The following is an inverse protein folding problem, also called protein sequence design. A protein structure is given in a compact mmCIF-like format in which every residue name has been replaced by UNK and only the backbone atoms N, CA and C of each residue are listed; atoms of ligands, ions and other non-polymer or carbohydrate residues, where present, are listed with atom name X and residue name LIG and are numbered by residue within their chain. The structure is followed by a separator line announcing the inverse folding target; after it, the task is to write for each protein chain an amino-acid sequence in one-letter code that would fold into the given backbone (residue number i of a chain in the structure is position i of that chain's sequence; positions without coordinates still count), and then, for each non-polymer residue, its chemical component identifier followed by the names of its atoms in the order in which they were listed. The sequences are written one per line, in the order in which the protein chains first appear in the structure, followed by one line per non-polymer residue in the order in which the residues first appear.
data_IF_702858204706
#
_entry.id   IF_702858204706
#
_cell.length_a   1.000
_cell.length_b   1.000
_cell.length_c   1.000
_cell.angle_alpha   90.00
_cell.angle_beta   90.00
_cell.angle_gamma   90.00
#
_symmetry.space_group_name_H-M   'P 1'
#
loop_
_entity.id
_entity.type
_entity.pdbx_description
1 polymer ?
#
# COMPACT_ATOMS: atom_id res chain seq x y z
N UNK A 1 16.02 0.60 19.40
CA UNK A 1 14.37 0.67 19.10
C UNK A 1 14.18 -0.21 18.02
N UNK A 2 13.93 -1.15 17.03
CA UNK A 2 13.64 -0.81 15.95
C UNK A 2 12.55 0.11 15.50
N UNK A 3 12.54 0.75 14.67
CA UNK A 3 11.48 1.70 14.10
C UNK A 3 10.59 1.29 13.43
N UNK A 4 9.44 1.16 13.72
CA UNK A 4 8.14 0.37 13.59
C UNK A 4 7.50 0.67 12.42
N UNK A 5 8.32 1.76 11.69
CA UNK A 5 8.37 2.22 10.06
C UNK A 5 9.24 1.71 9.44
N UNK A 6 10.19 1.04 9.72
CA UNK A 6 11.21 0.28 9.03
C UNK A 6 10.40 -0.89 8.74
N UNK A 7 9.91 -1.73 9.48
CA UNK A 7 9.09 -2.98 9.49
C UNK A 7 7.81 -3.37 8.61
N UNK A 8 7.25 -2.12 8.92
CA UNK A 8 6.01 -1.76 7.48
C UNK A 8 6.35 -1.80 6.12
N UNK A 9 7.76 -1.04 6.12
CA UNK A 9 8.00 -0.77 5.05
C UNK A 9 8.56 -1.76 4.12
N UNK A 10 9.81 -2.66 4.77
CA UNK A 10 9.78 -3.88 4.54
C UNK A 10 8.97 -4.95 4.11
N UNK A 11 7.91 -5.44 4.79
CA UNK A 11 6.52 -5.90 4.28
C UNK A 11 6.00 -5.35 3.13
N UNK A 12 5.42 -4.30 2.86
CA UNK A 12 4.91 -3.52 1.91
C UNK A 12 5.75 -3.94 0.01
N UNK A 13 6.86 -3.89 0.60
CA UNK A 13 7.62 -4.12 -0.16
C UNK A 13 7.75 -5.76 -1.23
N UNK A 14 7.73 -6.48 0.14
CA UNK A 14 7.95 -8.03 -0.04
C UNK A 14 6.99 -8.18 -0.79
N UNK A 15 5.17 -7.94 -0.45
CA UNK A 15 4.19 -8.20 -1.06
C UNK A 15 4.08 -7.48 -2.30
N UNK A 16 4.10 -6.12 -3.24
CA UNK A 16 4.14 -5.60 -3.88
C UNK A 16 5.09 -5.90 -4.78
N UNK A 17 6.21 -6.55 -4.30
CA UNK A 17 7.01 -7.96 -5.08
C UNK A 17 6.09 -9.31 -6.07
N UNK A 18 5.27 -9.76 -4.96
CA UNK A 18 4.46 -10.40 -5.54
C UNK A 18 3.53 -10.47 -6.60
N UNK A 19 3.06 -8.65 -6.50
CA UNK A 19 2.02 -8.70 -7.45
C UNK A 19 1.82 -8.96 -9.12
N UNK A 20 0.99 -8.99 -10.09
CA UNK A 20 0.97 -9.13 -11.35
C UNK A 20 2.20 -8.37 -11.69
N UNK A 21 2.86 -9.03 -13.05
CA UNK A 21 3.98 -8.25 -14.07
C UNK A 21 3.95 -6.30 -14.18
N UNK A 22 2.32 -6.74 -14.09
CA UNK A 22 1.96 -5.45 -15.44
C UNK A 22 2.35 -4.15 -14.36
N UNK A 23 1.77 -4.11 -13.32
CA UNK A 23 1.66 -2.99 -12.51
C UNK A 23 2.68 -2.73 -11.71
N UNK A 24 3.71 -4.11 -11.49
CA UNK A 24 4.69 -4.27 -9.66
C UNK A 24 5.50 -2.68 -9.51
N UNK A 25 6.19 -2.64 -10.64
CA UNK A 25 7.22 -1.70 -10.75
C UNK A 25 6.42 -0.50 -10.61
N UNK A 26 5.57 0.24 -10.50
CA UNK A 26 4.98 1.69 -10.66
C UNK A 26 4.48 1.55 -9.25
N UNK A 27 3.70 0.13 -8.43
CA UNK A 27 3.85 0.27 -6.87
C UNK A 27 4.81 0.09 -6.58
N UNK A 28 5.74 -0.20 -6.94
CA UNK A 28 7.08 -0.23 -5.55
C UNK A 28 7.74 0.79 -5.75
N UNK A 29 7.96 1.74 -6.72
CA UNK A 29 8.20 3.37 -6.68
C UNK A 29 7.58 4.03 -6.22
N UNK A 30 6.44 3.86 -6.34
CA UNK A 30 5.21 4.95 -5.64
C UNK A 30 5.05 4.79 -4.41
N UNK A 31 5.58 3.34 -3.72
CA UNK A 31 5.66 3.03 -2.02
C UNK A 31 6.90 3.78 -1.61
N UNK A 32 8.34 3.85 -2.32
CA UNK A 32 9.07 4.19 -2.14
C UNK A 32 9.29 5.49 -2.42
N UNK A 33 8.33 6.03 -3.02
CA UNK A 33 8.16 7.82 -3.30
C UNK A 33 7.59 8.13 -1.76
N UNK A 34 6.32 7.53 -1.39
CA UNK A 34 5.48 8.07 -0.31
C UNK A 34 6.74 7.77 0.96
N UNK A 35 7.31 6.70 1.39
CA UNK A 35 8.03 6.21 2.48
C UNK A 35 8.89 7.66 2.74
N UNK A 36 9.73 8.27 0.97
CA UNK A 36 10.93 8.84 1.07
C UNK A 36 10.07 10.47 1.40
N UNK A 37 8.97 10.73 1.19
CA UNK A 37 8.31 12.56 1.08
C UNK A 37 8.12 12.12 2.74
N UNK A 38 7.51 10.99 3.35
CA UNK A 38 7.25 10.84 5.41
C UNK A 38 8.29 10.82 5.89
N UNK A 39 9.13 10.63 5.14
CA UNK A 39 10.37 10.26 5.97
C UNK A 39 11.25 10.98 6.99
N UNK A 40 10.34 12.52 6.67
CA UNK A 40 10.97 13.41 8.13
C UNK A 40 9.87 14.02 8.53
N UNK A 41 8.57 12.87 8.96
CA UNK A 41 7.47 13.08 9.12
C UNK A 41 8.22 12.82 11.41
N UNK A 42 7.33 13.71 12.07
CA UNK A 42 7.57 13.18 13.27
C UNK A 42 6.42 12.01 13.83
N UNK A 43 6.89 11.56 14.43
CA UNK A 43 5.95 10.33 15.24
C UNK A 43 4.96 10.17 15.18
N UNK A 44 3.92 11.43 15.90
CA UNK A 44 2.84 11.62 15.39
C UNK A 44 2.09 12.09 14.11
N UNK A 45 2.94 12.45 13.51
CA UNK A 45 2.62 12.67 12.03
C UNK A 45 1.95 11.42 11.05
N UNK A 46 3.32 10.42 11.32
CA UNK A 46 3.72 9.69 11.30
C UNK A 46 2.16 8.19 11.18
N UNK A 47 1.69 8.31 12.10
CA UNK A 47 0.51 7.34 12.71
C UNK A 47 -0.59 7.51 11.55
N UNK A 48 -0.88 8.09 11.03
CA UNK A 48 -1.77 8.13 9.80
C UNK A 48 -1.29 7.03 8.58
N UNK A 49 -0.12 7.62 8.30
CA UNK A 49 0.43 7.01 7.38
C UNK A 49 0.90 5.89 7.60
N UNK A 50 1.57 5.55 8.83
CA UNK A 50 2.03 3.96 9.37
C UNK A 50 0.54 3.20 9.32
N UNK A 51 -1.06 3.74 9.54
CA UNK A 51 -2.26 2.96 9.60
C UNK A 51 -2.17 2.82 7.72
N UNK A 52 -2.06 3.66 7.55
CA UNK A 52 -2.52 3.39 5.98
C UNK A 52 -1.45 2.21 5.67
N UNK A 53 -0.69 1.96 5.26
CA UNK A 53 0.20 1.12 5.01
C UNK A 53 -0.06 0.10 5.72
N UNK A 54 -0.64 -0.09 6.99
CA UNK A 54 -0.96 -1.91 7.39
C UNK A 54 -2.27 -1.71 6.33
N UNK A 55 -3.10 -1.09 6.31
CA UNK A 55 -4.30 -1.39 5.42
C UNK A 55 -3.99 -1.92 4.20
N UNK A 56 -3.21 -1.16 3.36
CA UNK A 56 -2.78 -1.68 1.81
C UNK A 56 -2.00 -2.64 2.50
N UNK A 57 -1.27 -2.82 3.11
CA UNK A 57 -0.70 -5.02 3.60
C UNK A 57 -1.92 -5.47 3.64
N UNK A 58 -2.76 -5.11 4.23
CA UNK A 58 -4.25 -6.48 4.40
C UNK A 58 -4.48 -6.53 2.63
N UNK A 59 -4.55 -5.48 1.93
CA UNK A 59 -5.53 -5.29 0.85
C UNK A 59 -4.47 -6.09 0.14
N UNK A 60 -3.10 -6.05 -0.07
CA UNK A 60 -2.02 -6.61 -0.60
C UNK A 60 -2.08 -7.92 -0.68
N UNK A 61 -2.10 -8.42 0.53
CA UNK A 61 -2.67 -9.69 1.47
C UNK A 61 -3.26 -10.55 0.70
N UNK A 62 -4.43 -9.95 0.59
CA UNK A 62 -5.46 -10.70 -0.18
C UNK A 62 -5.26 -11.25 -1.75
N UNK A 63 -4.62 -10.21 -2.14
CA UNK A 63 -4.02 -10.25 -3.65
C UNK A 63 -3.63 -11.73 -3.70
N UNK A 64 -2.06 -11.56 -2.68
CA UNK A 64 -1.06 -12.32 -2.70
C UNK A 64 -1.33 -13.82 -2.19
N UNK A 65 -2.42 -13.83 -1.01
CA UNK A 65 -2.92 -14.86 -0.40
C UNK A 65 -3.79 -15.76 -1.32
N UNK A 66 -4.36 -15.10 -2.40
CA UNK A 66 -4.83 -16.33 -3.26
C UNK A 66 -4.21 -17.29 -3.71
N UNK A 67 -4.64 -18.65 -3.85
CA UNK A 67 -3.58 -19.77 -4.07
C UNK A 67 -3.71 -19.90 -5.70
N UNK A 68 -2.30 -19.73 -5.93
CA UNK A 68 -2.71 -19.97 -8.07
C UNK A 68 -3.25 -21.32 -8.35
N UNK A 69 -3.77 -21.94 -6.92
CA UNK A 69 -5.13 -22.69 -7.47
C UNK A 69 -5.78 -22.80 -7.53
N UNK A 70 -6.54 -21.35 -6.97
CA UNK A 70 -8.13 -21.21 -6.56
C UNK A 70 -8.81 -20.50 -8.37
N UNK A 71 -10.22 -21.26 -8.54
CA UNK A 71 -10.38 -20.62 -9.81
C UNK A 71 -11.39 -19.29 -9.59
N UNK A 72 -11.78 -19.14 -8.54
CA UNK A 72 -12.42 -17.95 -8.39
C UNK A 72 -12.43 -16.73 -7.32
N UNK A 73 -12.09 -15.71 -8.18
CA UNK A 73 -11.83 -14.24 -7.75
C UNK A 73 -12.84 -13.47 -7.59
N UNK A 74 -13.44 -12.94 -6.40
CA UNK A 74 -14.28 -11.98 -6.09
C UNK A 74 -13.37 -10.80 -5.36
N UNK A 75 -12.96 -9.75 -5.92
CA UNK A 75 -12.73 -8.77 -5.45
C UNK A 75 -13.85 -7.75 -4.81
N UNK A 76 -13.92 -7.72 -3.68
CA UNK A 76 -14.70 -6.31 -3.60
C UNK A 76 -13.78 -5.34 -3.19
N UNK A 77 -13.64 -4.99 -4.08
CA UNK A 77 -13.28 -3.20 -4.73
C UNK A 77 -14.12 -2.13 -3.73
N UNK A 78 -14.02 -1.91 -2.05
CA UNK A 78 -14.66 -0.75 -1.58
C UNK A 78 -14.56 0.01 -2.11
N UNK A 79 -14.61 0.51 -3.08
CA UNK A 79 -14.95 2.10 -3.51
C UNK A 79 -14.82 3.16 -2.63
N UNK A 80 -13.51 3.71 -2.15
CA UNK A 80 -13.13 4.63 -2.00
C UNK A 80 -12.85 5.57 -3.08
N UNK A 81 -13.73 6.42 -3.70
CA UNK A 81 -13.65 7.17 -4.87
C UNK A 81 -13.04 8.18 -4.16
N UNK A 82 -11.67 8.52 -5.07
CA UNK A 82 -11.38 9.40 -4.77
C UNK A 82 -11.75 11.02 -4.84
N UNK A 83 -11.83 12.12 -3.72
CA UNK A 83 -12.63 13.19 -4.18
C UNK A 83 -12.38 13.88 -5.32
N UNK A 84 -13.16 14.14 -5.89
CA UNK A 84 -12.90 14.84 -7.35
C UNK A 84 -12.55 16.32 -7.08
N UNK A 85 -11.56 16.60 -7.81
CA UNK A 85 -11.23 18.00 -7.21
C UNK A 85 -12.19 19.04 -7.63
N UNK A 86 -12.61 20.14 -6.86
CA UNK A 86 -13.81 21.34 -7.30
C UNK A 86 -13.15 21.71 -8.27
N UNK A 87 -14.20 22.02 -9.27
CA UNK A 87 -14.43 22.67 -10.45
C UNK A 87 -14.25 24.17 -10.24
N UNK A 88 -13.08 24.75 -10.89
CA UNK A 88 -12.43 26.48 -10.84
C UNK A 88 -14.15 26.97 -11.61
N UNK A 89 -14.92 27.87 -10.92
CA UNK A 89 -15.88 28.41 -11.89
C UNK A 89 -15.22 30.08 -13.22
#
# INVERSE_FOLDING_TARGET
MLHPTLGVYRRILFLAKRFPRCNRLKIIEEIRSEFRRNATLGPEEAKPCIQLAHDSIKQLQQYVSLDPAATSWNVKMTETPMPVPPEKK
#
